data_IF_715809913029
#
_entry.id   IF_715809913029
#
_cell.length_a   1.000
_cell.length_b   1.000
_cell.length_c   1.000
_cell.angle_alpha   90.00
_cell.angle_beta   90.00
_cell.angle_gamma   90.00
#
_symmetry.space_group_name_H-M   'P 1'
#
loop_
_entity.id
_entity.type
_entity.pdbx_description
1 polymer ?
#
# COMPACT_ATOMS: atom_id res chain seq x y z
N UNK A 1 4.16 6.49 12.06
CA UNK A 1 4.28 5.39 12.86
C UNK A 1 3.81 4.74 13.52
N UNK A 2 3.05 5.22 15.50
CA UNK A 2 2.05 4.29 15.34
C UNK A 2 0.83 3.77 14.95
N UNK A 3 0.52 4.83 14.29
CA UNK A 3 -0.87 4.92 13.55
C UNK A 3 -0.72 4.16 12.20
N UNK A 4 0.13 3.90 11.48
CA UNK A 4 0.77 3.50 10.27
C UNK A 4 0.60 1.73 11.20
N UNK A 5 1.49 1.54 11.78
CA UNK A 5 1.03 0.07 12.47
C UNK A 5 -0.39 -0.43 13.30
N UNK A 6 -0.94 0.62 13.83
CA UNK A 6 -2.06 0.42 13.79
C UNK A 6 -3.48 0.16 12.85
N UNK A 7 -3.48 0.91 12.10
CA UNK A 7 -3.77 0.89 10.52
C UNK A 7 -3.58 -0.33 10.12
N UNK A 8 -2.67 -1.04 9.79
CA UNK A 8 -1.85 -2.08 9.03
C UNK A 8 -2.23 -3.34 10.44
N UNK A 9 -2.20 -3.36 11.34
CA UNK A 9 -3.11 -4.32 12.46
C UNK A 9 -4.95 -4.50 12.10
N UNK A 10 -5.04 -3.47 11.91
CA UNK A 10 -6.56 -3.32 11.35
C UNK A 10 -7.03 -4.17 10.20
N UNK A 11 -6.11 -3.53 8.73
CA UNK A 11 -6.44 -4.03 7.77
C UNK A 11 -6.41 -5.93 7.91
N UNK A 12 -5.64 -5.95 8.57
CA UNK A 12 -4.66 -7.62 8.82
C UNK A 12 -5.89 -8.46 9.98
N UNK A 13 -6.46 -7.87 10.89
CA UNK A 13 -7.60 -8.25 11.24
C UNK A 13 -9.21 -8.21 10.27
N UNK A 14 -9.26 -7.21 9.57
CA UNK A 14 -10.24 -7.40 8.35
C UNK A 14 -10.15 -8.50 7.81
N UNK A 15 -8.95 -8.91 7.01
CA UNK A 15 -8.60 -10.03 6.23
C UNK A 15 -8.95 -11.70 7.03
N UNK A 16 -8.25 -11.55 8.26
CA UNK A 16 -8.49 -12.70 8.82
C UNK A 16 -10.62 -12.91 9.15
N UNK A 17 -10.97 -11.76 9.39
CA UNK A 17 -12.41 -11.83 9.55
C UNK A 17 -13.11 -12.50 8.57
N UNK A 18 -12.24 -12.51 6.97
CA UNK A 18 -13.09 -12.55 5.90
C UNK A 18 -12.75 -14.30 5.79
N UNK A 19 -11.63 -15.09 6.51
CA UNK A 19 -11.21 -16.26 6.47
C UNK A 19 -9.98 -15.86 5.06
N UNK A 20 -10.00 -15.00 5.12
CA UNK A 20 -8.56 -14.46 3.59
C UNK A 20 -7.44 -14.16 4.61
N UNK A 21 -6.94 -14.86 5.87
CA UNK A 21 -5.98 -14.14 6.60
C UNK A 21 -4.02 -14.77 6.13
N UNK A 22 -4.24 -15.29 5.28
CA UNK A 22 -2.97 -15.91 3.97
C UNK A 22 -3.33 -14.09 3.51
N UNK A 23 -3.49 -13.23 3.38
CA UNK A 23 -3.20 -11.80 2.91
C UNK A 23 -2.10 -11.18 3.54
N UNK A 24 -0.99 -11.31 3.30
CA UNK A 24 0.54 -10.51 4.10
C UNK A 24 1.47 -9.63 3.35
N UNK A 25 0.79 -9.77 1.95
CA UNK A 25 1.59 -8.89 1.17
C UNK A 25 0.87 -7.30 1.04
N UNK A 26 1.69 -6.58 1.48
CA UNK A 26 2.59 -5.00 1.59
C UNK A 26 2.69 -4.19 0.53
N UNK A 27 2.60 -3.20 -0.67
CA UNK A 27 2.60 -3.00 -1.55
C UNK A 27 3.08 -1.57 -1.11
N UNK A 28 4.93 -1.28 -1.14
CA UNK A 28 4.95 0.02 -0.69
C UNK A 28 5.74 0.72 -1.94
N UNK A 29 5.14 2.13 -2.53
CA UNK A 29 6.05 3.01 -3.35
C UNK A 29 7.58 3.30 -3.23
N UNK A 30 7.87 3.69 -4.12
CA UNK A 30 9.52 3.19 -3.55
C UNK A 30 9.96 4.83 -3.11
N UNK A 31 9.03 6.01 -3.13
CA UNK A 31 8.98 7.23 -3.20
C UNK A 31 8.90 7.48 -1.61
N UNK A 32 7.92 6.36 -0.88
CA UNK A 32 7.40 6.39 0.22
C UNK A 32 8.21 6.74 1.61
N UNK A 33 7.80 7.48 3.13
CA UNK A 33 8.12 7.09 3.99
C UNK A 33 9.11 6.13 4.29
N UNK A 34 10.28 6.56 5.11
CA UNK A 34 10.94 5.30 5.89
C UNK A 34 10.23 4.00 6.66
N UNK A 35 8.90 5.12 7.40
CA UNK A 35 8.40 4.23 8.66
C UNK A 35 7.29 3.72 7.90
N UNK A 36 7.04 3.70 6.78
CA UNK A 36 6.23 2.55 5.87
C UNK A 36 6.46 1.11 5.50
N UNK A 37 7.73 0.91 5.27
CA UNK A 37 7.99 -0.41 5.13
C UNK A 37 8.50 -1.05 6.79
N UNK A 38 8.85 -0.17 7.24
CA UNK A 38 9.18 -0.30 9.12
C UNK A 38 7.84 -0.89 9.75
N UNK A 39 6.67 0.43 9.46
CA UNK A 39 5.58 -0.58 9.98
C UNK A 39 4.69 -1.69 9.52
N UNK A 40 4.77 -1.90 8.05
CA UNK A 40 4.97 -3.27 7.60
C UNK A 40 5.22 -4.52 8.09
N UNK A 41 7.17 -4.50 8.02
CA UNK A 41 7.66 -5.32 8.52
C UNK A 41 7.23 -5.80 10.29
N UNK A 42 7.01 -4.79 11.48
CA UNK A 42 6.35 -4.72 12.43
C UNK A 42 4.99 -5.52 12.45
N UNK A 43 4.41 -5.03 11.57
CA UNK A 43 2.65 -5.75 11.44
C UNK A 43 2.96 -7.08 10.76
N UNK A 44 3.81 -7.82 10.67
CA UNK A 44 4.48 -8.95 10.18
C UNK A 44 3.89 -9.56 8.84
N UNK A 45 4.18 -7.99 7.57
CA UNK A 45 4.00 -8.00 6.40
C UNK A 45 4.65 -8.43 5.42
N UNK A 46 4.96 -8.69 4.55
CA UNK A 46 5.71 -8.57 3.78
C UNK A 46 5.74 -7.64 2.46
N UNK A 47 7.17 -6.52 2.54
CA UNK A 47 6.77 -5.64 1.42
C UNK A 47 7.16 -6.22 -0.11
N UNK A 48 6.34 -5.54 -0.81
CA UNK A 48 6.79 -5.36 -2.02
C UNK A 48 6.48 -4.04 -2.54
N UNK A 49 7.72 -3.50 -3.74
CA UNK A 49 8.15 -2.45 -3.39
C UNK A 49 7.63 -1.93 -4.98
N UNK A 50 7.02 -0.98 -4.92
CA UNK A 50 6.48 -0.44 -6.10
C UNK A 50 7.57 0.76 -6.73
N UNK A 51 7.67 0.55 -8.23
CA UNK A 51 8.26 1.31 -8.65
C UNK A 51 7.48 2.72 -8.67
N UNK A 52 8.58 3.95 -8.99
CA UNK A 52 7.92 5.32 -9.23
C UNK A 52 8.52 5.81 -10.12
N UNK A 53 8.09 6.72 -10.88
CA UNK A 53 8.78 7.83 -12.06
C UNK A 53 9.85 8.58 -11.71
N UNK A 54 9.91 9.24 -12.70
CA UNK A 54 11.05 10.39 -12.35
C UNK A 54 10.63 11.74 -11.00
N UNK A 55 9.44 11.76 -11.16
CA UNK A 55 8.84 13.03 -10.66
C UNK A 55 8.67 12.26 -8.73
N UNK A 56 8.20 11.19 -8.93
CA UNK A 56 8.27 10.45 -7.38
C UNK A 56 6.87 9.95 -7.52
N UNK A 57 6.10 9.91 -8.67
CA UNK A 57 4.45 9.64 -8.76
C UNK A 57 4.86 7.66 -9.11
N UNK A 58 4.16 7.08 -8.23
CA UNK A 58 3.58 5.83 -8.54
C UNK A 58 3.38 5.52 -10.27
N UNK A 59 4.21 4.29 -10.35
CA UNK A 59 4.17 3.45 -11.93
C UNK A 59 2.76 2.66 -11.51
N UNK A 60 2.48 3.15 -12.64
CA UNK A 60 0.82 2.58 -12.70
C UNK A 60 0.87 1.16 -13.52
N UNK A 61 1.74 0.97 -14.26
CA UNK A 61 2.33 -0.49 -14.93
C UNK A 61 2.96 -1.43 -14.07
N UNK A 62 4.29 -0.76 -12.98
CA UNK A 62 4.33 -1.53 -12.06
C UNK A 62 3.70 -2.01 -11.21
N UNK A 63 2.77 -1.14 -10.60
CA UNK A 63 1.57 -1.42 -9.78
C UNK A 63 0.53 -2.64 -9.82
N UNK A 64 0.32 -2.57 -11.14
CA UNK A 64 -0.78 -3.56 -11.87
C UNK A 64 -0.07 -4.59 -12.28
N UNK A 65 1.20 -4.29 -12.61
CA UNK A 65 1.69 -6.16 -12.38
C UNK A 65 1.95 -6.48 -11.43
N UNK A 66 2.35 -5.63 -10.22
CA UNK A 66 2.91 -6.63 -9.27
C UNK A 66 1.39 -7.07 -8.67
N UNK A 67 0.11 -6.01 -8.45
CA UNK A 67 -1.15 -6.31 -7.49
C UNK A 67 -1.58 -7.52 -8.17
N UNK A 68 -1.25 -7.63 -9.95
CA UNK A 68 -1.83 -9.06 -10.50
C UNK A 68 -1.00 -10.31 -9.80
N UNK A 69 0.29 -10.29 -10.10
CA UNK A 69 1.07 -11.48 -9.70
C UNK A 69 1.29 -11.76 -7.90
N UNK A 70 0.78 -10.76 -7.14
CA UNK A 70 0.26 -11.09 -5.48
C UNK A 70 -1.09 -10.90 -5.29
N UNK A 71 -1.81 -11.33 -6.38
CA UNK A 71 -3.17 -11.05 -5.81
C UNK A 71 -3.95 -11.82 -5.00
N UNK A 72 -3.66 -13.30 -4.87
CA UNK A 72 -3.67 -13.81 -3.94
C UNK A 72 -3.47 -13.67 -2.48
N UNK A 73 -2.37 -12.78 -2.24
CA UNK A 73 -1.85 -12.65 -1.22
C UNK A 73 -1.58 -11.06 -0.67
N UNK A 74 -2.10 -10.23 -1.55
CA UNK A 74 -2.78 -9.05 -1.75
C UNK A 74 -3.14 -8.75 -0.19
N UNK A 75 -2.17 -8.07 0.63
CA UNK A 75 -3.06 -7.40 1.60
C UNK A 75 -3.32 -5.84 1.94
N UNK A 76 -2.68 -5.12 1.80
CA UNK A 76 -2.76 -3.48 1.18
C UNK A 76 -1.45 -2.93 0.45
N UNK A 77 -1.81 -1.87 -0.22
CA UNK A 77 -1.13 -0.44 -0.58
C UNK A 77 -0.86 0.29 0.47
N UNK A 78 0.08 0.99 0.82
CA UNK A 78 0.39 1.95 1.51
C UNK A 78 0.78 3.16 1.04
N UNK A 79 -0.04 4.27 0.86
CA UNK A 79 0.58 5.32 -0.34
C UNK A 79 0.29 7.31 0.72
N UNK A 80 0.78 7.55 0.58
CA UNK A 80 1.25 8.97 1.29
C UNK A 80 0.28 9.91 -0.14
N UNK A 81 -0.37 10.63 0.51
CA UNK A 81 -1.38 11.77 -0.61
C UNK A 81 -1.73 13.10 0.56
N UNK A 82 -1.56 13.75 -0.14
CA UNK A 82 -0.42 15.00 -1.21
C UNK A 82 1.05 13.86 -1.08
N UNK A 83 1.65 13.64 -2.37
CA UNK A 83 3.22 13.12 -2.43
C UNK A 83 3.60 13.77 -1.67
N UNK A 84 4.81 12.34 -0.94
CA UNK A 84 6.41 13.35 -0.25
C UNK A 84 6.72 14.64 -1.34
N UNK A 85 6.34 15.05 -2.75
CA UNK A 85 7.09 16.02 -3.51
C UNK A 85 5.81 17.43 -3.38
N UNK A 86 4.26 16.83 -2.83
CA UNK A 86 3.09 17.89 -1.95
C UNK A 86 2.55 17.96 -3.50
N UNK A 87 2.01 17.24 -4.44
CA UNK A 87 1.56 17.49 -5.98
C UNK A 87 0.60 16.38 -5.78
N UNK A 88 -0.74 16.60 -6.50
CA UNK A 88 -2.00 15.70 -6.08
C UNK A 88 -2.13 15.36 -7.15
N UNK A 89 -1.77 13.44 -7.00
CA UNK A 89 -1.88 12.52 -8.19
C UNK A 89 -2.79 12.41 -8.45
N UNK A 90 -3.41 12.75 -9.92
CA UNK A 90 -4.78 11.87 -10.66
C UNK A 90 -4.95 11.04 -10.58
N UNK A 91 -3.93 9.85 -10.43
CA UNK A 91 -4.00 8.34 -10.02
C UNK A 91 -4.49 7.92 -9.01
N UNK A 92 -4.46 9.10 -8.09
CA UNK A 92 -4.50 8.24 -6.27
C UNK A 92 -6.33 7.28 -7.16
N UNK A 93 -7.20 7.98 -7.18
CA UNK A 93 -8.37 6.91 -7.36
C UNK A 93 -8.25 5.75 -8.10
N UNK A 94 -7.31 5.75 -9.05
CA UNK A 94 -6.66 4.40 -9.64
C UNK A 94 -6.20 3.36 -9.06
N UNK A 95 -5.23 4.31 -8.36
CA UNK A 95 -4.53 3.19 -7.56
C UNK A 95 -5.24 2.01 -5.94
N UNK A 96 -6.08 3.03 -5.65
CA UNK A 96 -7.26 2.50 -4.95
C UNK A 96 -8.00 1.41 -5.84
N UNK A 97 -8.60 1.84 -7.08
CA UNK A 97 -9.42 0.99 -7.94
C UNK A 97 -8.49 -0.62 -7.92
N UNK A 98 -7.31 -0.32 -8.15
CA UNK A 98 -6.46 -1.96 -8.75
C UNK A 98 -6.25 -2.56 -7.60
N UNK A 99 -5.94 -2.11 -6.46
CA UNK A 99 -5.99 -2.76 -5.08
C UNK A 99 -7.14 -3.61 -4.95
N UNK A 100 -8.22 -2.63 -4.97
CA UNK A 100 -9.77 -3.25 -4.71
C UNK A 100 -9.70 -4.78 -5.56
N UNK A 101 -9.25 -4.12 -6.75
CA UNK A 101 -10.04 -5.38 -7.78
C UNK A 101 -8.60 -6.78 -7.13
N UNK A 102 -7.74 -6.72 -6.57
CA UNK A 102 -6.99 -7.71 -6.40
C UNK A 102 -7.20 -8.21 -4.85
N UNK A 103 -8.49 -7.65 -3.99
CA UNK A 103 -8.62 -7.65 -2.80
C UNK A 103 -8.23 -7.00 -1.57
N UNK A 104 -7.45 -6.65 -1.94
CA UNK A 104 -6.38 -5.34 -1.43
C UNK A 104 -7.12 -4.72 -0.02
N UNK A 105 -6.71 -3.79 1.09
CA UNK A 105 -7.07 -2.55 1.25
C UNK A 105 -5.95 -1.24 0.86
N UNK A 106 -6.97 -0.41 0.99
CA UNK A 106 -5.83 1.16 0.86
C UNK A 106 -5.50 1.48 2.31
N UNK A 107 -4.13 1.53 2.89
CA UNK A 107 -4.02 2.28 3.84
C UNK A 107 -3.26 3.71 3.03
N UNK A 108 -3.84 4.92 4.06
CA UNK A 108 -3.47 6.54 3.45
C UNK A 108 -2.51 6.96 4.38
N UNK A 109 -1.10 7.73 4.09
CA UNK A 109 -0.69 7.90 5.04
C UNK A 109 -1.47 9.41 5.05
N UNK A 110 -1.38 10.18 5.73
CA UNK A 110 -2.22 11.32 6.66
C UNK A 110 -1.17 12.10 6.64
N UNK A 111 0.71 11.86 7.10
CA UNK A 111 1.40 12.58 7.60
C UNK A 111 1.39 14.05 6.57
N UNK A 112 1.25 14.32 5.32
CA UNK A 112 0.63 15.73 4.53
C UNK A 112 -0.35 16.06 4.52
N UNK A 113 -1.19 15.89 5.07
CA UNK A 113 -2.72 16.43 5.88
C UNK A 113 -2.90 17.66 6.07
#
# INVERSE_FOLDING_TARGET
AQGEYAGLIAIRKYHESRGEGHRNICLIPSSAHGTNPASAQKASMKVDVVDCDKNGNIDMEDLRAKAADVAENLSCIMVTYPSTHGVYEESIREVCDIVHQHGGQVYMDGANM
#
